data_IF_404569375462
#
_entry.id   IF_404569375462
#
_cell.length_a   1.000
_cell.length_b   1.000
_cell.length_c   1.000
_cell.angle_alpha   90.00
_cell.angle_beta   90.00
_cell.angle_gamma   90.00
#
_symmetry.space_group_name_H-M   'P 1'
#
loop_
_entity.id
_entity.type
_entity.pdbx_description
1 polymer ?
#
# COMPACT_ATOMS: atom_id res chain seq x y z
N UNK A 1 3.18 17.75 21.62
CA UNK A 1 3.01 16.33 20.44
C UNK A 1 4.03 15.58 20.85
N UNK A 2 3.61 14.52 21.31
CA UNK A 2 4.44 12.80 21.23
C UNK A 2 4.32 12.17 20.03
N UNK A 3 6.02 12.09 19.53
CA UNK A 3 5.96 10.96 18.56
C UNK A 3 6.37 10.19 19.30
N UNK A 4 5.15 8.92 18.62
CA UNK A 4 5.50 7.38 19.03
C UNK A 4 5.89 6.72 17.77
N UNK A 5 7.32 5.60 17.80
CA UNK A 5 7.57 4.87 16.94
C UNK A 5 6.82 3.90 16.87
N UNK A 6 6.77 2.99 15.67
CA UNK A 6 6.64 1.64 15.65
C UNK A 6 7.67 0.86 15.32
N UNK A 7 8.03 0.26 16.38
CA UNK A 7 9.05 -0.90 16.79
C UNK A 7 9.12 -2.44 16.00
N UNK A 8 8.83 -2.41 14.44
CA UNK A 8 9.22 -3.57 13.90
C UNK A 8 9.52 -3.71 12.52
N UNK A 9 10.37 -4.26 11.54
CA UNK A 9 10.24 -4.20 10.66
C UNK A 9 8.95 -4.41 9.90
N UNK A 10 9.06 -3.43 8.56
CA UNK A 10 8.09 -3.11 8.08
C UNK A 10 7.27 -4.72 7.52
N UNK A 11 8.47 -5.71 6.62
CA UNK A 11 8.46 -6.63 5.76
C UNK A 11 8.89 -7.92 6.29
N UNK A 12 8.83 -8.79 6.49
CA UNK A 12 9.28 -9.74 6.56
C UNK A 12 9.19 -11.03 6.01
N UNK A 13 10.13 -11.79 5.60
CA UNK A 13 10.20 -12.88 4.63
C UNK A 13 9.37 -14.31 4.45
N UNK A 14 8.48 -14.62 6.01
CA UNK A 14 7.73 -15.73 5.93
C UNK A 14 6.27 -15.41 6.28
N UNK A 15 5.17 -15.94 6.16
CA UNK A 15 4.03 -15.45 6.72
C UNK A 15 3.98 -15.85 8.31
N UNK A 16 4.88 -16.96 8.78
CA UNK A 16 4.40 -17.45 9.85
C UNK A 16 5.01 -16.25 10.85
N UNK A 17 6.09 -15.71 10.28
CA UNK A 17 7.07 -14.49 11.31
C UNK A 17 5.84 -13.30 11.14
N UNK A 18 5.40 -13.23 10.32
CA UNK A 18 4.53 -12.40 10.14
C UNK A 18 3.06 -12.30 11.22
N UNK A 19 2.66 -13.49 11.20
CA UNK A 19 1.68 -13.76 12.10
C UNK A 19 2.16 -13.94 13.56
N UNK A 20 3.18 -14.14 13.64
CA UNK A 20 4.33 -14.12 14.87
C UNK A 20 3.91 -13.07 15.68
N UNK A 21 4.54 -11.89 15.10
CA UNK A 21 5.03 -10.74 15.11
C UNK A 21 3.53 -9.84 15.46
N UNK A 22 2.64 -10.05 14.28
CA UNK A 22 1.23 -9.35 14.41
C UNK A 22 -0.06 -9.57 15.48
N UNK A 23 0.58 -10.88 16.15
CA UNK A 23 -0.02 -11.62 17.37
C UNK A 23 0.69 -11.00 18.49
N UNK A 24 1.76 -10.19 18.62
CA UNK A 24 2.50 -9.97 20.04
C UNK A 24 1.88 -8.42 20.22
N UNK A 25 1.30 -8.35 21.96
CA UNK A 25 0.71 -7.51 22.14
C UNK A 25 0.86 -5.84 22.20
N UNK A 26 2.46 -5.52 21.82
CA UNK A 26 2.86 -4.42 21.59
C UNK A 26 3.13 -3.66 20.07
N UNK A 27 2.92 -4.79 19.38
CA UNK A 27 2.18 -4.75 17.88
C UNK A 27 1.27 -4.46 17.31
N UNK A 28 -0.03 -4.69 18.23
CA UNK A 28 -1.15 -4.91 18.44
C UNK A 28 -1.57 -3.40 18.76
N UNK A 29 -1.30 -3.37 19.94
CA UNK A 29 -1.62 -2.06 20.75
C UNK A 29 -1.01 -0.81 20.07
N UNK A 30 -0.23 -0.78 19.04
CA UNK A 30 0.78 0.06 17.99
C UNK A 30 -0.14 0.32 16.91
N UNK A 31 -0.42 -0.49 16.41
CA UNK A 31 -1.46 -0.79 14.91
C UNK A 31 -2.75 -0.14 15.49
N UNK A 32 -3.24 -0.69 16.76
CA UNK A 32 -4.78 -0.37 16.99
C UNK A 32 -5.30 1.42 17.43
N UNK A 33 -3.69 2.16 17.77
CA UNK A 33 -3.57 3.50 17.76
C UNK A 33 -3.48 4.24 16.57
N UNK A 34 -2.95 3.01 15.70
CA UNK A 34 -2.81 4.11 13.97
C UNK A 34 -3.77 3.98 13.24
N UNK A 35 -4.93 3.12 13.62
CA UNK A 35 -6.17 2.80 12.88
C UNK A 35 -6.51 3.87 13.42
N UNK A 36 -6.59 4.49 14.43
CA UNK A 36 -7.75 5.30 15.48
C UNK A 36 -7.04 6.76 15.40
N UNK A 37 -6.33 7.12 14.32
CA UNK A 37 -6.09 8.62 14.24
C UNK A 37 -6.78 9.00 13.29
N UNK A 38 -6.59 10.83 13.99
CA UNK A 38 -7.69 11.55 13.35
C UNK A 38 -7.41 12.19 11.85
N UNK A 39 -6.25 12.10 11.39
CA UNK A 39 -5.35 12.36 10.50
C UNK A 39 -4.18 11.43 9.78
N UNK A 40 -4.76 10.61 8.71
CA UNK A 40 -3.77 9.81 7.98
C UNK A 40 -2.56 11.16 6.89
N UNK A 41 -1.62 10.39 6.45
CA UNK A 41 -0.71 10.52 5.30
C UNK A 41 -0.05 9.63 5.12
N UNK A 42 -0.21 8.99 3.48
CA UNK A 42 -0.15 7.55 3.33
C UNK A 42 0.88 7.92 1.97
N UNK A 43 1.71 7.28 1.77
CA UNK A 43 2.10 7.35 0.60
C UNK A 43 1.65 6.25 -0.49
N UNK A 44 1.48 6.12 -1.97
CA UNK A 44 1.46 5.67 -2.86
C UNK A 44 2.32 5.09 -3.65
N UNK A 45 2.75 3.56 -3.73
CA UNK A 45 3.34 3.06 -4.27
C UNK A 45 2.97 2.27 -5.93
N UNK A 46 3.66 2.61 -6.64
CA UNK A 46 3.59 1.65 -7.71
C UNK A 46 4.21 0.72 -8.43
N UNK A 47 3.79 -0.84 -8.68
CA UNK A 47 4.31 -2.37 -8.64
C UNK A 47 5.86 -1.82 -9.23
N UNK A 48 6.87 -2.28 -8.85
CA UNK A 48 8.24 -2.40 -9.51
C UNK A 48 8.86 -1.10 -9.76
N UNK A 49 8.39 -0.09 -9.47
CA UNK A 49 9.05 1.10 -9.45
C UNK A 49 9.63 1.98 -7.79
N UNK A 50 10.62 2.35 -7.83
CA UNK A 50 11.43 2.92 -6.48
C UNK A 50 11.32 2.11 -5.25
N UNK A 51 10.39 2.48 -4.34
CA UNK A 51 10.28 1.98 -2.82
C UNK A 51 9.23 0.47 -3.09
N UNK A 52 8.60 0.52 -3.93
CA UNK A 52 7.76 -0.61 -4.34
C UNK A 52 8.32 -1.85 -4.78
N UNK A 53 9.23 -1.45 -5.48
CA UNK A 53 10.62 -2.12 -6.03
C UNK A 53 11.22 -3.56 -4.76
N UNK A 54 11.68 -1.87 -3.84
CA UNK A 54 12.40 -2.25 -2.62
C UNK A 54 11.59 -3.34 -1.70
N UNK A 55 10.06 -2.90 -1.34
CA UNK A 55 9.27 -3.77 -0.77
C UNK A 55 8.76 -5.27 -1.08
N UNK A 56 9.04 -5.68 -2.17
CA UNK A 56 8.92 -6.90 -3.11
C UNK A 56 10.46 -7.63 -2.93
N UNK A 57 11.16 -6.79 -3.23
CA UNK A 57 12.36 -7.88 -3.33
C UNK A 57 12.88 -7.99 -1.78
N UNK A 58 12.70 -6.89 -0.58
CA UNK A 58 12.67 -7.78 1.13
C UNK A 58 12.00 -8.35 1.34
N UNK A 59 10.36 -9.10 0.72
CA UNK A 59 9.64 -9.90 0.86
C UNK A 59 10.38 -11.38 0.82
N UNK A 60 11.77 -11.51 -0.14
CA UNK A 60 12.06 -13.05 -0.60
C UNK A 60 11.46 -13.72 -1.02
N UNK A 61 10.26 -13.31 -2.03
CA UNK A 61 9.61 -14.49 -2.55
C UNK A 61 10.52 -15.03 -3.78
N UNK A 62 9.96 -16.58 -3.17
CA UNK A 62 10.35 -17.33 -4.43
C UNK A 62 10.01 -17.32 -5.88
N UNK A 63 10.68 -17.72 -6.96
CA UNK A 63 9.92 -18.03 -8.57
C UNK A 63 8.42 -18.07 -8.32
N UNK A 64 8.30 -19.07 -7.66
CA UNK A 64 7.01 -19.35 -7.65
C UNK A 64 5.43 -18.39 -7.10
N UNK A 65 6.41 -18.02 -5.98
CA UNK A 65 5.61 -16.71 -5.33
C UNK A 65 5.14 -15.74 -6.16
N UNK A 66 6.63 -15.20 -6.68
CA UNK A 66 6.28 -13.97 -8.06
C UNK A 66 5.38 -14.12 -8.76
N UNK A 67 5.87 -15.41 -9.19
CA UNK A 67 4.57 -15.76 -10.34
C UNK A 67 3.51 -15.37 -9.95
N UNK A 68 2.58 -16.08 -8.98
CA UNK A 68 1.85 -15.99 -8.35
C UNK A 68 1.30 -14.21 -8.25
N UNK A 69 2.10 -13.60 -7.48
CA UNK A 69 1.75 -11.61 -7.76
C UNK A 69 1.88 -11.30 -8.97
N UNK A 70 2.54 -11.24 -9.20
CA UNK A 70 2.60 -11.30 -11.20
C UNK A 70 1.28 -11.44 -12.11
N UNK A 71 0.77 -12.71 -11.29
CA UNK A 71 -0.54 -13.36 -12.01
C UNK A 71 -1.96 -12.35 -11.66
N UNK A 72 -1.54 -11.91 -10.21
CA UNK A 72 -2.70 -10.89 -9.75
C UNK A 72 -2.46 -9.46 -10.38
N UNK A 73 -1.73 -9.01 -11.44
CA UNK A 73 -1.48 -8.19 -12.30
C UNK A 73 -1.35 -6.77 -11.21
N UNK A 74 -0.47 -6.50 -10.57
CA UNK A 74 -0.30 -5.58 -9.54
C UNK A 74 -0.09 -4.26 -10.17
N UNK A 75 -0.97 -2.99 -9.41
CA UNK A 75 -0.78 -1.86 -10.23
C UNK A 75 0.37 -0.74 -9.17
N UNK A 76 -0.01 -1.06 -7.67
CA UNK A 76 0.35 -0.21 -7.09
C UNK A 76 0.55 -0.98 -5.51
N UNK A 77 1.08 -0.24 -4.21
CA UNK A 77 0.63 -0.80 -2.96
C UNK A 77 0.14 1.14 -2.56
N UNK A 78 -0.52 0.43 -0.95
CA UNK A 78 -0.31 1.56 0.06
C UNK A 78 0.15 0.66 1.36
N UNK A 79 0.62 1.15 2.38
CA UNK A 79 1.22 1.03 3.27
C UNK A 79 2.14 -0.31 3.14
N UNK A 80 2.75 -0.70 2.01
CA UNK A 80 3.33 -1.88 1.70
C UNK A 80 2.30 -2.96 1.06
N UNK A 81 1.35 -2.89 1.01
CA UNK A 81 -0.04 -4.07 0.45
C UNK A 81 -0.64 -3.98 -1.00
N UNK A 82 -0.18 -4.78 -1.44
CA UNK A 82 -0.58 -4.28 -3.13
C UNK A 82 -1.31 -4.11 -3.73
N UNK A 83 -2.15 -4.16 -4.51
CA UNK A 83 -3.52 -3.85 -4.89
C UNK A 83 -3.34 -4.28 -6.46
N UNK A 84 -4.39 -4.35 -7.38
CA UNK A 84 -4.47 -4.55 -8.94
C UNK A 84 -5.23 -3.29 -9.16
N UNK A 85 -5.03 -2.80 -10.77
CA UNK A 85 -5.61 -1.73 -11.38
C UNK A 85 -7.04 -1.63 -11.35
N UNK A 86 -7.89 -2.18 -10.50
CA UNK A 86 -9.33 -1.94 -9.90
C UNK A 86 -9.39 -1.82 -8.54
N UNK A 87 -8.43 -1.12 -7.94
CA UNK A 87 -8.16 -0.93 -6.55
C UNK A 87 -8.57 -2.19 -5.36
N UNK A 88 -8.40 -3.57 -6.15
CA UNK A 88 -8.89 -4.96 -4.96
C UNK A 88 -7.50 -5.20 -4.17
N UNK A 89 -7.29 -5.74 -3.18
CA UNK A 89 -5.89 -5.89 -2.58
C UNK A 89 -5.67 -7.42 -3.00
N UNK A 90 -4.60 -7.22 -3.15
CA UNK A 90 -3.95 -8.76 -3.35
C UNK A 90 -3.51 -9.34 -2.32
N UNK A 91 -3.69 -10.69 -2.45
CA UNK A 91 -3.48 -11.77 -1.66
C UNK A 91 -2.28 -12.53 -1.28
N UNK A 92 -1.82 -13.67 -0.68
CA UNK A 92 -0.98 -14.28 -0.05
C UNK A 92 -0.05 -14.69 -1.62
N UNK A 93 0.97 -14.72 -1.83
CA UNK A 93 2.18 -14.18 -0.85
C UNK A 93 2.49 -12.68 0.00
N UNK A 94 2.32 -11.89 -1.11
CA UNK A 94 2.56 -10.63 -0.84
C UNK A 94 1.87 -10.21 0.54
N UNK A 95 0.61 -10.10 1.15
CA UNK A 95 -0.12 -9.82 1.95
C UNK A 95 -0.01 -10.46 3.03
N UNK A 96 1.03 -11.62 3.46
CA UNK A 96 1.38 -12.26 4.73
C UNK A 96 3.01 -11.74 4.70
N UNK A 97 3.53 -11.22 4.14
CA UNK A 97 4.52 -10.40 4.15
C UNK A 97 4.96 -9.04 5.07
N UNK A 98 3.99 -8.35 4.89
CA UNK A 98 3.84 -7.11 5.50
C UNK A 98 3.44 -6.82 7.25
N UNK A 99 3.97 -6.65 8.03
CA UNK A 99 3.47 -5.87 9.37
C UNK A 99 2.91 -4.70 9.36
N UNK A 100 1.63 -4.22 9.48
CA UNK A 100 1.27 -3.41 9.45
C UNK A 100 -0.47 -3.31 9.18
N UNK A 101 -0.97 -2.36 9.47
CA UNK A 101 -2.67 -2.14 9.27
C UNK A 101 -2.88 -2.59 7.99
N UNK A 102 -4.33 -3.08 7.97
CA UNK A 102 -4.97 -3.68 6.27
C UNK A 102 -4.74 -2.32 6.11
N UNK A 103 -5.18 -2.28 4.27
CA UNK A 103 -5.90 -1.18 3.56
C UNK A 103 -6.81 -0.67 3.77
N UNK A 104 -7.93 -1.42 3.93
CA UNK A 104 -9.29 -1.03 4.65
C UNK A 104 -9.24 -0.62 6.03
N UNK A 105 -8.42 -0.78 7.02
CA UNK A 105 -8.39 0.75 8.13
C UNK A 105 -8.24 1.76 7.77
N UNK A 106 -7.73 2.08 7.23
CA UNK A 106 -7.26 3.48 6.27
C UNK A 106 -8.90 3.93 6.19
N UNK A 107 -9.94 3.55 5.67
CA UNK A 107 -11.53 4.11 5.41
C UNK A 107 -11.49 4.40 6.89
N UNK A 108 -11.43 3.69 7.76
CA UNK A 108 -11.87 3.79 9.18
C UNK A 108 -11.58 5.33 9.68
N UNK A 109 -10.41 6.35 9.32
CA UNK A 109 -9.57 7.10 9.70
C UNK A 109 -10.26 8.70 9.28
N UNK A 110 -10.89 9.20 10.23
CA UNK A 110 -11.94 10.68 9.54
C UNK A 110 -11.06 11.13 8.60
N UNK A 111 -9.87 11.34 8.11
CA UNK A 111 -9.32 12.22 6.99
C UNK A 111 -7.88 11.69 7.10
N UNK A 112 -7.80 11.05 5.46
CA UNK A 112 -6.59 9.75 4.86
C UNK A 112 -6.15 10.74 3.49
N UNK A 113 -5.20 11.35 3.76
CA UNK A 113 -4.02 12.16 2.48
C UNK A 113 -3.54 11.45 2.06
N UNK A 114 -3.24 11.12 0.58
CA UNK A 114 -2.41 10.10 -0.13
C UNK A 114 -1.79 11.32 -0.71
N UNK A 115 -0.26 10.74 -0.94
CA UNK A 115 0.56 11.62 -2.08
C UNK A 115 1.54 10.65 -2.47
N UNK A 116 1.28 11.00 -3.89
CA UNK A 116 2.40 10.52 -5.04
C UNK A 116 3.35 11.90 -5.63
N UNK A 117 4.24 11.08 -6.11
CA UNK A 117 4.83 12.21 -7.20
C UNK A 117 5.59 11.16 -7.97
N UNK A 118 5.75 11.98 -9.26
CA UNK A 118 6.70 11.33 -10.97
C UNK A 118 5.87 10.33 -11.31
N UNK A 119 5.68 10.80 -12.74
CA UNK A 119 4.89 9.88 -13.80
C UNK A 119 4.84 8.86 -14.13
N UNK A 120 5.80 8.27 -13.44
CA UNK A 120 6.00 6.53 -13.59
C UNK A 120 4.86 5.95 -12.24
N UNK A 121 4.36 6.89 -11.84
CA UNK A 121 3.60 6.20 -10.70
C UNK A 121 1.81 6.42 -11.18
N UNK A 122 1.68 6.67 -12.29
CA UNK A 122 0.48 7.02 -12.98
C UNK A 122 -0.54 5.71 -12.98
N UNK A 123 0.32 4.67 -12.78
CA UNK A 123 -0.37 2.90 -12.82
C UNK A 123 -0.99 2.72 -11.27
N UNK A 124 0.01 2.66 -10.36
CA UNK A 124 -0.31 2.93 -9.42
C UNK A 124 -1.88 3.77 -8.34
N UNK A 125 -1.75 4.76 -9.13
CA UNK A 125 -2.41 6.01 -8.28
C UNK A 125 -3.26 5.83 -8.95
N UNK A 126 -3.56 5.02 -10.47
CA UNK A 126 -5.18 4.86 -11.10
C UNK A 126 -5.71 3.79 -10.07
N UNK A 127 -4.67 2.48 -9.57
CA UNK A 127 -5.31 1.90 -9.02
C UNK A 127 -5.63 2.27 -7.61
N UNK A 128 -5.06 3.19 -6.93
CA UNK A 128 -5.26 3.19 -5.36
C UNK A 128 -6.59 4.31 -5.42
N UNK A 129 -6.82 5.65 -6.64
CA UNK A 129 -7.89 5.86 -6.99
C UNK A 129 -9.06 5.09 -7.02
N UNK A 130 -9.51 3.73 -6.92
CA UNK A 130 -10.41 2.86 -7.15
C UNK A 130 -10.54 1.89 -6.06
N UNK A 131 -9.02 1.94 -5.12
CA UNK A 131 -9.60 1.45 -3.70
C UNK A 131 -10.22 2.23 -3.03
N UNK A 132 -10.58 3.38 -2.59
CA UNK A 132 -11.91 4.57 -2.03
C UNK A 132 -11.28 4.90 -0.96
N UNK A 133 -9.98 3.89 -0.49
CA UNK A 133 -9.58 3.95 1.06
C UNK A 133 -9.33 5.88 1.56
N UNK A 134 -8.79 6.42 0.55
CA UNK A 134 -8.73 7.84 1.04
C UNK A 134 -9.32 9.10 0.56
N UNK A 135 -9.11 10.17 1.13
CA UNK A 135 -10.25 11.24 0.60
C UNK A 135 -9.59 12.57 -0.14
N UNK A 136 -8.23 12.59 0.11
CA UNK A 136 -7.52 13.61 -0.61
C UNK A 136 -5.92 13.03 -1.37
N UNK A 137 -5.96 13.55 -2.24
CA UNK A 137 -5.00 13.30 -3.18
C UNK A 137 -3.69 14.53 -3.68
N UNK A 138 -2.96 13.97 -3.29
CA UNK A 138 -1.52 15.27 -3.41
C UNK A 138 -0.95 14.55 -4.35
N UNK A 139 -0.88 15.20 -5.27
CA UNK A 139 0.22 14.99 -6.17
C UNK A 139 0.75 15.98 -7.39
N UNK A 140 2.01 15.87 -8.05
CA UNK A 140 2.56 16.84 -9.05
C UNK A 140 1.74 16.81 -9.93
N UNK A 141 2.20 18.01 -10.97
CA UNK A 141 1.54 18.22 -12.29
C UNK A 141 1.38 17.71 -13.15
N UNK A 142 2.87 16.55 -13.06
CA UNK A 142 3.03 15.70 -14.56
C UNK A 142 2.67 14.69 -14.00
N UNK A 143 2.13 14.24 -12.88
CA UNK A 143 1.74 12.82 -12.48
C UNK A 143 0.20 13.63 -12.55
N UNK A 144 -0.42 14.46 -11.95
CA UNK A 144 -1.72 15.03 -12.31
C UNK A 144 -2.63 15.15 -14.17
N UNK A 145 -1.63 15.43 -14.63
CA UNK A 145 -2.07 15.41 -16.30
C UNK A 145 -2.14 14.08 -16.96
N UNK A 146 -0.92 13.01 -15.91
CA UNK A 146 -1.01 11.53 -16.59
C UNK A 146 -2.25 10.57 -16.10
N UNK A 147 -2.51 10.86 -14.93
CA UNK A 147 -3.79 10.57 -14.25
C UNK A 147 -5.48 10.51 -15.21
N UNK A 148 -5.08 12.62 -15.11
CA UNK A 148 -6.51 12.62 -15.84
C UNK A 148 -6.38 11.86 -17.55
N UNK A 149 -5.58 11.44 -18.18
CA UNK A 149 -5.53 11.44 -19.28
C UNK A 149 -5.88 10.28 -19.29
N UNK A 150 -5.37 8.93 -18.47
CA UNK A 150 -5.72 7.20 -17.84
C UNK A 150 -7.46 7.32 -17.89
N UNK A 151 -7.56 8.36 -16.99
CA UNK A 151 -9.20 8.04 -16.82
C UNK A 151 -10.25 8.18 -17.73
N UNK A 152 -9.41 9.81 -18.59
CA UNK A 152 -10.68 9.60 -19.97
C UNK A 152 -10.80 8.53 -20.77
N UNK A 153 -9.80 7.82 -21.03
CA UNK A 153 -9.15 6.38 -21.84
C UNK A 153 -10.83 5.50 -21.16
N UNK A 154 -11.42 5.33 -20.19
CA UNK A 154 -11.86 4.60 -19.63
C UNK A 154 -13.73 4.53 -19.80
N UNK A 155 -14.05 6.05 -20.12
CA UNK A 155 -15.42 6.68 -20.68
C UNK A 155 -16.13 5.83 -22.44
N UNK A 156 -15.63 5.12 -22.38
CA UNK A 156 -16.11 5.20 -24.31
C UNK A 156 -16.64 3.72 -24.06
#
# INVERSE_FOLDING_TARGET
>A
IVAERFDAPAIVESSLTCHAMMSESSVKAALARASACDLAFIGIGSFGVHTSRKILDSMRLSDEEMATVLAAQPAGDILGRFFDINGTPLGPPSSERVIGIEIEAVRAIEIAVALAAGKEKTHGVLGALRTGVFDILVVDEGLAASVLAGLSGQSR
#
